data_IF_165565113749
#
_entry.id   IF_165565113749
#
_cell.length_a   1.000
_cell.length_b   1.000
_cell.length_c   1.000
_cell.angle_alpha   90.00
_cell.angle_beta   90.00
_cell.angle_gamma   90.00
#
_symmetry.space_group_name_H-M   'P 1'
#
loop_
_entity.id
_entity.type
_entity.pdbx_description
1 polymer ?
#
# COMPACT_ATOMS: atom_id res chain seq x y z
N UNK A 1 30.27 49.96 20.85
CA UNK A 1 30.02 48.17 21.41
C UNK A 1 27.77 48.35 20.79
N UNK A 2 28.28 47.61 19.64
CA UNK A 2 27.52 46.83 19.33
C UNK A 2 26.12 46.39 19.77
N UNK A 3 24.87 46.51 20.03
CA UNK A 3 24.05 44.93 20.71
C UNK A 3 24.29 44.23 20.02
N UNK A 4 24.39 43.11 20.32
CA UNK A 4 24.29 41.71 19.78
C UNK A 4 22.93 41.17 19.67
N UNK A 5 21.89 41.98 20.22
CA UNK A 5 20.40 41.10 20.22
C UNK A 5 19.37 41.10 19.22
N UNK A 6 19.70 41.92 17.86
CA UNK A 6 19.33 41.73 16.91
C UNK A 6 19.06 40.86 15.88
N UNK A 7 19.28 39.48 16.28
CA UNK A 7 19.04 38.47 15.72
C UNK A 7 17.33 38.64 15.19
N UNK A 8 17.20 39.20 13.83
CA UNK A 8 16.19 39.23 12.44
C UNK A 8 15.39 37.59 13.35
N UNK A 9 13.98 38.06 13.34
CA UNK A 9 13.08 36.90 13.91
C UNK A 9 12.27 36.77 12.48
N UNK A 10 12.90 35.83 11.74
CA UNK A 10 12.25 35.16 10.63
C UNK A 10 11.30 34.42 11.13
N UNK A 11 9.85 34.30 10.51
CA UNK A 11 9.09 33.51 10.26
C UNK A 11 8.95 32.28 10.06
N UNK A 12 9.15 31.04 10.95
CA UNK A 12 9.10 29.94 10.69
C UNK A 12 8.10 29.51 10.00
N UNK A 13 8.65 29.19 8.22
CA UNK A 13 7.13 28.46 7.63
C UNK A 13 7.24 26.96 7.68
N UNK A 14 6.74 26.28 8.09
CA UNK A 14 6.03 24.43 7.45
C UNK A 14 5.51 24.08 6.80
N UNK A 15 5.98 23.16 5.47
CA UNK A 15 5.33 22.47 4.68
C UNK A 15 4.93 21.01 5.47
N UNK A 16 3.80 20.43 4.73
CA UNK A 16 3.29 19.56 4.89
C UNK A 16 3.27 18.88 4.16
N UNK A 17 4.00 17.11 3.88
CA UNK A 17 3.59 16.76 2.50
C UNK A 17 2.64 15.13 2.88
N UNK A 18 1.48 15.17 1.62
CA UNK A 18 0.96 13.40 2.22
C UNK A 18 1.58 13.05 0.96
N UNK A 19 1.63 11.49 1.37
CA UNK A 19 2.34 10.60 0.99
C UNK A 19 1.59 9.48 -0.33
N UNK A 20 0.30 9.07 0.53
CA UNK A 20 -0.03 7.98 0.26
C UNK A 20 -0.82 7.94 -1.40
N UNK A 21 -1.11 9.35 -2.11
CA UNK A 21 -1.10 9.48 -3.28
C UNK A 21 -0.53 9.63 -4.50
N UNK A 22 1.03 10.01 -3.75
CA UNK A 22 2.21 9.21 -4.81
C UNK A 22 2.22 7.79 -4.77
N UNK A 23 2.44 6.95 -3.84
CA UNK A 23 2.36 5.53 -3.46
C UNK A 23 1.77 5.38 -4.45
N UNK A 24 0.08 5.65 -4.22
CA UNK A 24 -0.39 4.62 -5.23
C UNK A 24 -0.46 5.47 -6.75
N UNK A 25 0.00 6.37 -7.30
CA UNK A 25 0.60 6.56 -7.99
C UNK A 25 1.46 6.00 -9.03
N UNK A 26 2.63 5.93 -8.29
CA UNK A 26 3.72 5.30 -8.63
C UNK A 26 3.66 3.44 -8.69
N UNK A 27 2.45 3.02 -7.82
CA UNK A 27 2.25 2.02 -8.22
C UNK A 27 1.53 1.72 -9.47
N UNK A 28 0.82 2.18 -9.91
CA UNK A 28 0.06 2.20 -10.86
C UNK A 28 0.44 2.34 -12.02
N UNK A 29 1.79 3.19 -12.30
CA UNK A 29 2.60 3.71 -13.47
C UNK A 29 3.42 2.32 -13.55
N UNK A 30 3.86 1.94 -12.66
CA UNK A 30 4.99 0.76 -12.12
C UNK A 30 4.53 -0.30 -13.00
N UNK A 31 2.82 -0.61 -12.55
CA UNK A 31 1.93 -1.46 -12.94
C UNK A 31 1.51 -0.98 -14.46
N UNK A 32 1.46 -0.36 -15.20
CA UNK A 32 1.20 -0.22 -16.27
C UNK A 32 2.63 -0.54 -17.44
N UNK A 33 3.52 -0.07 -17.21
CA UNK A 33 4.92 -0.64 -17.38
C UNK A 33 5.26 -1.65 -17.25
N UNK A 34 5.60 -2.47 -16.52
CA UNK A 34 5.35 -4.17 -16.18
C UNK A 34 4.71 -4.17 -17.53
N UNK A 35 2.85 -4.07 -17.38
CA UNK A 35 2.12 -5.11 -18.82
C UNK A 35 2.63 -4.71 -19.88
N UNK A 36 3.65 -3.38 -20.15
CA UNK A 36 3.67 -3.19 -21.38
C UNK A 36 5.22 -4.02 -22.10
N UNK A 37 5.58 -3.50 -21.16
CA UNK A 37 7.16 -4.77 -21.06
C UNK A 37 6.87 -6.73 -21.30
N UNK A 38 6.09 -7.14 -20.51
CA UNK A 38 6.02 -8.16 -20.02
C UNK A 38 4.74 -8.70 -21.92
N UNK A 39 3.72 -7.68 -22.37
CA UNK A 39 3.42 -7.90 -23.72
C UNK A 39 4.05 -7.61 -24.67
N UNK A 40 5.52 -6.78 -24.71
CA UNK A 40 6.38 -6.82 -25.82
C UNK A 40 7.25 -8.14 -25.70
N UNK A 41 7.60 -8.61 -24.63
CA UNK A 41 8.55 -9.66 -24.51
C UNK A 41 7.81 -11.24 -24.45
N UNK A 42 6.39 -11.75 -24.60
CA UNK A 42 5.48 -12.24 -24.88
C UNK A 42 5.39 -12.30 -26.58
N UNK A 43 5.57 -11.33 -27.27
CA UNK A 43 5.08 -11.09 -28.32
C UNK A 43 6.17 -11.38 -29.31
N UNK A 44 7.63 -10.87 -28.73
CA UNK A 44 8.89 -11.01 -29.27
C UNK A 44 9.22 -13.12 -28.91
N UNK A 45 9.00 -13.42 -27.68
CA UNK A 45 9.29 -14.56 -27.40
C UNK A 45 8.69 -15.94 -27.58
N UNK A 46 7.15 -15.29 -29.06
CA UNK A 46 6.28 -16.68 -28.53
C UNK A 46 6.50 -17.74 -28.95
N UNK A 47 6.18 -19.04 -28.54
CA UNK A 47 6.61 -20.45 -28.69
C UNK A 47 8.31 -20.49 -27.88
N UNK A 48 8.57 -20.12 -26.98
CA UNK A 48 10.00 -20.21 -26.65
C UNK A 48 9.70 -21.07 -24.98
N UNK A 49 10.77 -20.99 -24.22
CA UNK A 49 11.01 -21.23 -22.92
C UNK A 49 10.62 -20.31 -21.66
N UNK A 50 10.41 -20.50 -20.91
CA UNK A 50 9.96 -19.60 -19.80
C UNK A 50 11.32 -18.75 -19.36
N UNK A 51 11.22 -17.60 -19.35
CA UNK A 51 12.71 -16.82 -18.89
C UNK A 51 12.23 -15.56 -18.12
N UNK A 52 13.04 -15.40 -17.48
CA UNK A 52 13.20 -13.91 -16.54
C UNK A 52 13.16 -12.51 -17.67
N UNK A 53 12.31 -11.63 -17.30
CA UNK A 53 12.66 -10.44 -18.10
C UNK A 53 12.94 -9.13 -16.79
N UNK A 54 14.46 -8.78 -16.22
CA UNK A 54 14.47 -8.15 -15.05
C UNK A 54 14.08 -6.80 -15.36
N UNK A 55 13.54 -6.32 -16.37
CA UNK A 55 12.49 -4.64 -16.40
C UNK A 55 11.87 -5.22 -15.99
N UNK A 56 10.45 -6.20 -16.61
CA UNK A 56 9.36 -6.18 -16.52
C UNK A 56 9.26 -6.71 -14.45
N UNK A 57 10.44 -7.48 -14.32
CA UNK A 57 10.40 -7.88 -12.57
C UNK A 57 10.91 -6.32 -11.94
N UNK A 58 11.36 -5.08 -12.35
CA UNK A 58 11.61 -4.46 -11.34
C UNK A 58 10.46 -3.61 -11.36
N UNK A 59 9.65 -3.33 -12.34
CA UNK A 59 8.11 -2.80 -12.57
C UNK A 59 7.00 -3.22 -11.51
N UNK A 60 7.11 -4.88 -11.74
CA UNK A 60 6.41 -5.57 -11.08
C UNK A 60 6.90 -5.44 -9.87
N UNK A 61 8.10 -5.43 -8.58
CA UNK A 61 8.52 -5.26 -7.46
C UNK A 61 8.40 -3.77 -6.95
N UNK A 62 8.25 -2.92 -8.05
CA UNK A 62 7.84 -1.18 -7.83
C UNK A 62 6.60 -0.97 -7.27
N UNK A 63 5.94 -1.81 -8.14
CA UNK A 63 4.09 -2.08 -7.93
C UNK A 63 4.21 -2.21 -6.95
N UNK A 64 4.52 -3.33 -6.44
CA UNK A 64 3.52 -4.55 -5.43
C UNK A 64 4.21 -3.37 -3.71
N UNK A 65 5.64 -2.85 -3.72
CA UNK A 65 6.14 -2.28 -2.83
C UNK A 65 5.29 -0.86 -2.65
N UNK A 66 5.12 -0.10 -3.96
CA UNK A 66 4.40 1.38 -3.65
C UNK A 66 3.00 0.98 -3.22
N UNK A 67 2.41 0.13 -3.78
CA UNK A 67 1.25 -0.46 -3.39
C UNK A 67 0.65 -0.93 -1.61
N UNK A 68 1.97 -1.55 -0.67
CA UNK A 68 1.74 -2.17 0.37
C UNK A 68 2.59 -0.43 0.84
N UNK A 69 3.43 0.29 0.35
CA UNK A 69 3.91 1.60 1.30
C UNK A 69 2.37 3.24 1.15
N UNK A 70 1.44 3.00 0.01
CA UNK A 70 0.06 3.33 -0.06
C UNK A 70 -0.65 3.10 1.34
N UNK A 71 -0.64 2.25 1.13
CA UNK A 71 -1.75 1.43 2.88
C UNK A 71 -1.25 2.10 4.25
N UNK A 72 0.03 2.09 4.21
CA UNK A 72 0.79 2.14 5.34
C UNK A 72 0.56 4.06 5.72
N UNK A 73 0.84 4.47 4.34
CA UNK A 73 0.71 6.03 4.55
C UNK A 73 -0.70 6.14 4.55
N UNK A 74 -1.67 6.14 3.98
CA UNK A 74 -2.64 6.51 4.27
C UNK A 74 -3.31 6.24 5.61
N UNK A 75 -3.23 5.20 6.49
CA UNK A 75 -3.42 5.22 8.03
C UNK A 75 -2.88 6.13 8.61
N UNK A 76 -1.04 6.41 8.83
CA UNK A 76 -0.81 7.53 9.12
C UNK A 76 -1.37 8.55 8.79
N UNK A 77 -1.41 9.03 7.46
CA UNK A 77 -2.40 10.28 7.42
C UNK A 77 -3.22 10.75 8.38
N UNK A 78 -4.38 9.58 8.33
CA UNK A 78 -5.81 9.57 9.48
C UNK A 78 -5.06 10.02 10.81
N UNK A 79 -4.19 9.40 11.02
CA UNK A 79 -3.88 9.37 12.52
C UNK A 79 -3.45 10.92 12.80
N UNK A 80 -2.38 11.01 11.89
CA UNK A 80 -1.34 12.97 12.25
C UNK A 80 -2.63 13.56 11.70
N UNK A 81 -3.71 13.66 11.54
CA UNK A 81 -4.97 14.86 11.17
C UNK A 81 -5.53 14.75 12.64
N UNK A 82 -5.95 13.44 12.77
CA UNK A 82 -6.49 13.27 14.20
C UNK A 82 -5.89 14.14 15.70
N UNK A 83 -4.61 14.48 15.28
CA UNK A 83 -3.10 14.71 16.27
C UNK A 83 -3.17 16.52 15.69
N UNK A 84 -3.79 16.79 15.10
CA UNK A 84 -3.62 18.30 14.87
C UNK A 84 -3.78 19.26 15.71
N UNK A 85 -3.12 20.24 16.30
CA UNK A 85 -4.07 21.35 17.14
C UNK A 85 -4.76 21.82 16.62
N UNK A 86 -5.09 22.04 15.58
CA UNK A 86 -6.01 23.21 14.63
C UNK A 86 -6.71 21.94 13.89
N UNK A 87 -8.02 21.54 14.24
CA UNK A 87 -9.31 21.37 14.15
C UNK A 87 -9.56 21.40 12.45
N UNK A 88 -9.42 23.06 12.06
CA UNK A 88 -9.79 23.42 10.70
C UNK A 88 -8.71 23.07 9.71
N UNK A 89 -7.46 22.84 10.30
CA UNK A 89 -6.51 21.93 8.88
C UNK A 89 -6.60 20.23 9.12
N UNK A 90 -7.43 19.80 9.85
CA UNK A 90 -7.86 18.35 9.77
C UNK A 90 -9.22 18.25 8.94
N UNK A 91 -9.76 19.08 8.77
CA UNK A 91 -11.06 19.04 8.21
C UNK A 91 -11.55 18.73 7.21
N UNK A 92 -10.70 18.39 6.40
CA UNK A 92 -10.85 17.58 5.01
C UNK A 92 -10.59 16.31 5.06
N UNK A 93 -9.77 15.84 5.99
CA UNK A 93 -9.20 14.37 5.81
C UNK A 93 -10.02 13.61 6.99
N UNK A 94 -10.54 14.31 7.63
CA UNK A 94 -11.38 13.55 8.65
C UNK A 94 -12.81 13.66 8.55
N UNK A 95 -12.95 14.75 7.42
CA UNK A 95 -14.65 14.79 7.04
C UNK A 95 -15.51 13.38 7.31
N UNK A 96 -16.47 13.63 7.79
CA UNK A 96 -17.64 12.69 8.17
C UNK A 96 -17.67 12.37 9.27
N UNK A 97 -16.16 12.46 10.08
CA UNK A 97 -16.41 11.61 11.35
C UNK A 97 -16.81 12.89 12.53
N UNK A 98 -17.68 12.37 13.75
CA UNK A 98 -17.79 12.73 14.60
C UNK A 98 -16.56 12.86 15.50
N UNK A 99 -16.62 14.23 16.29
CA UNK A 99 -15.28 14.46 17.31
C UNK A 99 -15.54 13.42 18.62
N UNK A 100 -15.99 12.89 19.10
CA UNK A 100 -15.33 11.30 19.54
C UNK A 100 -15.16 10.31 18.69
N UNK A 101 -15.06 10.43 17.37
CA UNK A 101 -14.28 9.86 16.69
C UNK A 101 -13.14 10.09 16.54
N UNK A 102 -13.05 11.27 16.60
CA UNK A 102 -11.38 11.66 15.60
C UNK A 102 -10.61 11.64 17.12
N UNK A 103 -11.47 11.64 18.50
CA UNK A 103 -10.74 11.53 19.73
C UNK A 103 -10.45 10.57 19.76
N UNK A 104 -11.18 9.45 19.08
CA UNK A 104 -10.74 8.05 19.79
C UNK A 104 -9.26 7.50 18.79
N UNK A 105 -9.46 8.22 17.27
CA UNK A 105 -7.94 8.15 16.74
C UNK A 105 -6.96 8.76 16.88
N UNK A 106 -7.18 9.84 17.58
CA UNK A 106 -5.78 10.88 18.21
C UNK A 106 -4.87 9.52 19.63
N UNK A 107 -6.26 9.24 20.66
CA UNK A 107 -5.97 8.57 21.60
C UNK A 107 -4.88 7.43 21.25
N UNK A 108 -5.31 6.59 20.11
CA UNK A 108 -5.05 5.57 19.41
C UNK A 108 -3.64 5.52 18.69
N UNK A 109 -3.72 7.21 18.32
CA UNK A 109 -2.09 7.49 17.53
C UNK A 109 -1.14 7.93 18.98
N UNK A 110 -1.75 8.25 19.77
CA UNK A 110 -0.87 9.01 20.64
C UNK A 110 0.03 7.92 21.69
N UNK A 111 -0.92 6.58 21.77
CA UNK A 111 -0.62 5.15 22.56
C UNK A 111 0.89 5.04 22.07
N UNK A 112 1.60 4.43 23.16
CA UNK A 112 2.95 4.16 22.97
C UNK A 112 3.12 2.74 22.15
N UNK A 113 4.04 3.01 21.28
CA UNK A 113 3.67 1.34 20.31
C UNK A 113 2.74 1.37 19.36
N UNK A 114 2.06 2.41 19.29
CA UNK A 114 1.44 2.05 18.10
C UNK A 114 1.96 2.85 16.44
N UNK A 115 3.05 2.98 16.34
CA UNK A 115 3.88 3.44 15.42
C UNK A 115 3.99 2.00 14.47
N UNK A 116 4.67 1.08 15.81
CA UNK A 116 5.24 -0.37 15.56
C UNK A 116 4.21 -1.27 14.99
N UNK A 117 2.83 -1.44 15.25
CA UNK A 117 1.89 -1.76 14.47
C UNK A 117 2.06 -2.41 13.36
N UNK A 118 1.82 -3.23 12.83
CA UNK A 118 1.51 -4.04 11.09
C UNK A 118 0.29 -2.87 11.07
N UNK A 119 0.66 -2.45 9.50
CA UNK A 119 -0.27 -1.93 8.64
C UNK A 119 -1.88 -2.09 8.38
N UNK A 120 -1.93 -3.55 8.55
CA UNK A 120 -3.59 -4.24 8.52
C UNK A 120 -3.78 -4.04 10.11
N UNK A 121 -3.35 -4.01 11.45
CA UNK A 121 -3.35 -3.91 12.46
C UNK A 121 -3.56 -2.58 13.00
N UNK A 122 -2.63 -1.74 12.06
CA UNK A 122 -3.01 -0.12 12.29
C UNK A 122 -4.43 0.15 12.18
N UNK A 123 -5.28 -0.41 10.50
CA UNK A 123 -5.91 -0.34 9.91
C UNK A 123 -7.47 -0.89 10.84
N UNK A 124 -7.20 -2.17 11.28
CA UNK A 124 -7.97 -2.50 11.95
C UNK A 124 -8.36 -2.10 13.72
N UNK A 125 -6.99 -1.52 13.81
CA UNK A 125 -7.58 -1.04 15.77
C UNK A 125 -8.01 0.80 14.99
N UNK A 126 -7.86 1.24 14.17
CA UNK A 126 -8.62 2.63 13.64
C UNK A 126 -10.06 2.62 13.16
N UNK A 127 -10.57 1.47 12.73
CA UNK A 127 -12.17 1.14 12.46
C UNK A 127 -12.64 0.56 14.20
N UNK A 128 -11.84 -0.28 14.65
CA UNK A 128 -12.41 -0.98 16.15
C UNK A 128 -12.42 0.53 17.10
N UNK A 129 -11.78 1.11 17.45
CA UNK A 129 -11.70 2.42 18.11
C UNK A 129 -12.93 3.84 17.81
N UNK A 130 -13.02 4.03 16.59
CA UNK A 130 -13.58 4.99 15.96
C UNK A 130 -15.36 4.56 15.45
N UNK A 131 -15.44 3.26 15.76
CA UNK A 131 -16.78 2.28 15.16
C UNK A 131 -17.17 1.22 16.00
N UNK A 132 -16.35 0.86 16.99
CA UNK A 132 -16.68 -0.61 17.20
C UNK A 132 -16.88 -1.39 16.84
N UNK A 133 -16.04 -1.75 15.54
CA UNK A 133 -16.19 -3.01 14.26
C UNK A 133 -14.50 -2.69 13.68
N UNK A 134 -14.56 -4.15 13.82
CA UNK A 134 -13.45 -4.33 13.07
C UNK A 134 -13.51 -4.59 11.43
N UNK A 135 -11.99 -4.60 11.01
CA UNK A 135 -12.03 -5.78 9.50
C UNK A 135 -11.84 -6.84 10.04
N UNK A 136 -13.20 -7.70 8.68
CA UNK A 136 -13.38 -9.40 8.44
C UNK A 136 -12.18 -9.65 7.80
N UNK A 137 -11.22 -10.38 8.64
CA UNK A 137 -9.79 -10.48 8.16
C UNK A 137 -9.85 -11.94 7.21
N UNK A 138 -10.74 -12.31 7.55
CA UNK A 138 -11.23 -13.67 6.54
C UNK A 138 -11.68 -13.35 4.92
N UNK A 139 -12.17 -12.57 5.18
CA UNK A 139 -12.62 -11.89 3.62
C UNK A 139 -11.88 -11.20 2.33
N UNK A 140 -12.24 -11.11 1.41
CA UNK A 140 -12.18 -10.23 0.42
C UNK A 140 -12.24 -8.89 0.61
N UNK A 141 -11.41 -7.96 0.38
CA UNK A 141 -10.07 -7.99 -0.32
C UNK A 141 -8.87 -7.88 0.87
N UNK A 142 -9.83 -7.99 2.46
CA UNK A 142 -8.51 -8.43 3.50
C UNK A 142 -7.87 -9.07 2.99
N UNK A 143 -8.15 -10.31 2.77
CA UNK A 143 -6.71 -11.62 2.79
C UNK A 143 -5.67 -11.19 1.12
N UNK A 144 -5.99 -10.03 0.65
CA UNK A 144 -5.99 -9.86 -0.48
C UNK A 144 -4.35 -9.13 -0.31
N UNK A 145 -4.93 -8.05 0.60
CA UNK A 145 -4.35 -7.26 1.23
C UNK A 145 -3.07 -7.78 2.70
N UNK A 146 -3.41 -8.80 2.98
CA UNK A 146 -2.84 -10.04 3.87
C UNK A 146 -1.42 -10.20 3.03
N UNK A 147 -1.79 -11.08 1.79
CA UNK A 147 -0.67 -11.53 0.57
C UNK A 147 -0.23 -10.40 0.28
N UNK A 148 -0.64 -9.18 -0.07
CA UNK A 148 0.60 -8.44 -0.61
C UNK A 148 1.20 -8.03 0.44
N UNK A 149 1.23 -7.39 1.59
CA UNK A 149 1.84 -6.99 2.94
C UNK A 149 3.56 -8.12 3.01
N UNK A 150 2.31 -9.18 2.62
CA UNK A 150 3.54 -10.32 3.12
C UNK A 150 5.03 -10.43 1.81
N UNK A 151 4.10 -9.97 0.63
CA UNK A 151 4.59 -10.08 -0.70
C UNK A 151 5.58 -8.60 -0.40
N UNK A 152 5.46 -7.43 0.14
CA UNK A 152 5.97 -6.67 0.26
C UNK A 152 7.25 -7.06 1.64
N UNK A 153 6.81 -7.52 2.69
CA UNK A 153 7.93 -7.85 3.70
C UNK A 153 9.45 -9.11 2.83
N UNK A 154 8.64 -9.87 2.15
CA UNK A 154 9.65 -10.48 1.58
C UNK A 154 10.56 -10.51 0.26
N UNK A 155 10.01 -9.09 -0.06
CA UNK A 155 11.38 -8.37 -1.14
C UNK A 155 12.22 -7.13 -0.13
N UNK A 156 11.29 -6.43 0.42
CA UNK A 156 12.06 -6.02 1.61
C UNK A 156 12.98 -6.27 2.31
N UNK A 157 12.71 -7.04 2.99
CA UNK A 157 13.51 -8.13 4.16
C UNK A 157 14.49 -9.50 3.57
N UNK A 158 14.16 -9.47 2.07
CA UNK A 158 14.65 -10.88 0.98
C UNK A 158 16.22 -11.16 2.10
N UNK A 159 16.22 -12.74 2.27
CA UNK A 159 17.45 -12.53 2.73
C UNK A 159 18.26 -14.25 1.40
N UNK A 160 18.59 -14.17 0.77
CA UNK A 160 19.16 -14.91 0.25
C UNK A 160 19.36 -16.72 0.55
N UNK A 161 18.80 -17.83 -0.01
CA UNK A 161 18.55 -18.60 0.63
C UNK A 161 18.95 -19.76 -0.51
N UNK A 162 19.78 -20.91 -1.04
CA UNK A 162 19.06 -22.31 -1.61
C UNK A 162 17.69 -22.61 -1.62
N UNK A 163 17.29 -22.23 -2.62
CA UNK A 163 15.83 -23.20 -2.95
C UNK A 163 16.05 -24.42 -4.15
N UNK A 164 15.52 -25.39 -3.46
CA UNK A 164 14.80 -26.58 -3.92
C UNK A 164 13.88 -26.85 -4.74
N UNK A 165 13.40 -27.56 -5.85
CA UNK A 165 12.33 -27.34 -6.85
C UNK A 165 11.03 -28.68 -6.05
N UNK A 166 11.38 -28.78 -5.15
CA UNK A 166 11.03 -30.09 -4.98
C UNK A 166 10.53 -29.25 -3.06
N UNK A 167 10.80 -28.03 -2.74
CA UNK A 167 10.54 -27.06 -1.33
C UNK A 167 9.42 -26.49 -1.71
N UNK A 168 8.41 -26.20 -1.69
CA UNK A 168 7.37 -25.25 -1.90
C UNK A 168 7.91 -24.15 -0.95
N UNK A 169 8.03 -22.68 -1.20
CA UNK A 169 8.31 -21.45 -0.36
C UNK A 169 7.61 -21.20 0.54
N UNK A 170 7.77 -21.21 1.43
CA UNK A 170 5.76 -20.93 2.40
C UNK A 170 4.82 -19.54 1.62
N UNK A 171 5.48 -18.37 0.86
CA UNK A 171 4.70 -17.52 0.23
C UNK A 171 4.01 -18.61 -0.76
N UNK A 172 4.65 -19.09 -1.56
CA UNK A 172 3.92 -20.09 -2.45
C UNK A 172 2.37 -20.87 -2.09
N UNK A 173 2.20 -21.42 -0.92
CA UNK A 173 1.64 -21.67 -0.30
C UNK A 173 -0.10 -20.71 -0.12
N UNK A 174 0.29 -19.79 0.10
CA UNK A 174 -0.67 -18.69 0.41
C UNK A 174 -0.98 -17.63 -0.83
N UNK A 175 -0.23 -17.34 -1.58
CA UNK A 175 -0.48 -16.62 -2.99
C UNK A 175 -0.60 -17.14 -3.74
N UNK A 176 -0.53 -18.00 -4.19
CA UNK A 176 -0.73 -19.03 -5.34
C UNK A 176 -2.22 -19.33 -5.79
N UNK A 177 -3.38 -18.86 -4.40
CA UNK A 177 -4.74 -18.65 -4.89
C UNK A 177 -5.15 -17.21 -4.75
N UNK A 178 -4.40 -16.24 -4.70
CA UNK A 178 -4.76 -15.06 -5.26
C UNK A 178 -4.78 -13.83 -5.54
N UNK A 179 -3.41 -14.61 -6.33
CA UNK A 179 -2.26 -13.74 -7.43
C UNK A 179 -2.28 -14.18 -8.66
N UNK A 180 -2.81 -13.31 -9.65
CA UNK A 180 -2.65 -13.99 -11.14
C UNK A 180 -1.36 -14.63 -11.54
N UNK A 181 -1.25 -15.67 -12.54
CA UNK A 181 -0.38 -16.21 -12.95
C UNK A 181 0.20 -15.36 -13.65
N UNK A 182 2.22 -15.72 -13.66
CA UNK A 182 3.17 -15.28 -14.49
C UNK A 182 2.85 -15.97 -15.72
N UNK A 183 2.39 -15.29 -16.99
CA UNK A 183 2.59 -15.65 -18.23
C UNK A 183 4.24 -16.45 -18.63
N UNK A 184 5.05 -15.24 -18.24
CA UNK A 184 6.79 -15.81 -18.94
C UNK A 184 7.01 -16.98 -17.74
N UNK A 185 6.32 -17.45 -16.98
CA UNK A 185 7.06 -18.31 -16.01
C UNK A 185 5.87 -19.63 -15.84
N UNK A 186 5.44 -20.16 -16.85
CA UNK A 186 4.46 -20.70 -16.95
C UNK A 186 5.51 -22.43 -17.01
N UNK A 187 4.80 -22.93 -15.57
CA UNK A 187 5.59 -24.49 -15.69
C UNK A 187 7.09 -24.16 -15.10
N UNK A 188 7.70 -23.02 -15.19
CA UNK A 188 9.03 -22.74 -14.39
C UNK A 188 9.11 -23.21 -12.68
N UNK A 189 10.06 -23.97 -11.85
CA UNK A 189 10.35 -23.97 -10.76
C UNK A 189 11.63 -23.28 -10.37
N UNK A 190 11.90 -22.75 -9.12
CA UNK A 190 11.31 -22.35 -8.11
C UNK A 190 10.45 -21.50 -8.42
N UNK A 191 8.90 -22.02 -7.62
CA UNK A 191 7.91 -20.58 -8.19
C UNK A 191 8.40 -18.97 -7.71
N UNK A 192 8.66 -19.08 -6.63
CA UNK A 192 9.29 -17.81 -6.02
C UNK A 192 10.71 -17.19 -6.49
N UNK A 193 11.42 -16.45 -6.62
CA UNK A 193 10.65 -15.43 -6.86
C UNK A 193 9.86 -14.43 -8.13
N UNK A 194 9.98 -15.36 -9.36
CA UNK A 194 9.58 -15.21 -10.70
C UNK A 194 7.85 -14.98 -10.97
N UNK A 195 7.49 -15.89 -10.24
CA UNK A 195 6.05 -16.45 -10.59
C UNK A 195 5.16 -15.10 -10.15
N UNK A 196 5.28 -14.17 -8.89
CA UNK A 196 5.03 -13.30 -8.61
C UNK A 196 5.84 -11.85 -9.07
N UNK A 197 6.19 -11.67 -10.16
CA UNK A 197 7.22 -10.57 -10.48
C UNK A 197 6.36 -10.60 -12.09
N UNK A 198 5.24 -10.49 -12.24
CA UNK A 198 4.14 -10.08 -13.20
C UNK A 198 3.24 -8.94 -13.30
N UNK A 199 2.90 -8.85 -14.76
CA UNK A 199 2.06 -7.41 -14.69
C UNK A 199 0.44 -7.60 -14.00
N UNK A 200 0.54 -9.15 -13.97
CA UNK A 200 -1.09 -9.73 -13.66
C UNK A 200 -0.79 -9.14 -11.77
N UNK A 201 0.75 -9.90 -11.14
CA UNK A 201 0.45 -9.55 -9.64
C UNK A 201 0.47 -7.97 -9.44
N UNK A 202 1.45 -7.25 -10.39
CA UNK A 202 1.73 -5.33 -10.08
C UNK A 202 0.16 -5.07 -10.24
N UNK A 203 -0.88 -5.13 -10.93
CA UNK A 203 -2.02 -4.88 -11.28
C UNK A 203 -2.82 -5.19 -10.08
N UNK A 204 -3.36 -6.23 -9.61
CA UNK A 204 -3.42 -7.24 -8.51
C UNK A 204 -3.26 -6.14 -6.93
N UNK A 205 -1.78 -5.78 -7.15
CA UNK A 205 -1.50 -5.44 -5.69
C UNK A 205 -2.13 -3.73 -5.92
N UNK A 206 -2.25 -3.06 -6.76
CA UNK A 206 -2.81 -1.92 -6.88
C UNK A 206 -4.19 -1.76 -6.55
N UNK A 207 -5.05 -2.63 -7.01
CA UNK A 207 -6.25 -2.86 -6.96
C UNK A 207 -6.91 -3.13 -5.68
N UNK A 208 -6.29 -4.31 -5.60
CA UNK A 208 -6.69 -4.81 -4.32
C UNK A 208 -5.95 -3.58 -2.71
N UNK A 209 -5.27 -2.83 -2.94
CA UNK A 209 -4.77 -1.93 -2.06
C UNK A 209 -5.49 -0.47 -2.13
N UNK A 210 -6.14 -0.50 -3.42
CA UNK A 210 -7.24 0.78 -3.85
C UNK A 210 -8.88 0.29 -3.10
N UNK A 211 -8.66 -0.83 -3.66
CA UNK A 211 -10.48 -1.39 -3.08
C UNK A 211 -10.47 -2.04 -1.14
N UNK A 212 -9.32 -1.87 -1.11
CA UNK A 212 -9.25 -2.11 0.31
C UNK A 212 -8.97 -0.58 1.78
N UNK A 213 -8.59 0.62 0.53
CA UNK A 213 -8.88 1.91 1.45
C UNK A 213 -10.04 2.04 1.18
N UNK A 214 -10.48 2.53 0.13
CA UNK A 214 -12.23 2.35 0.15
C UNK A 214 -12.71 1.79 0.70
N UNK A 215 -12.63 0.57 0.68
CA UNK A 215 -13.53 -0.25 2.18
C UNK A 215 -13.72 -0.17 3.10
N UNK A 216 -12.43 0.49 3.68
CA UNK A 216 -11.96 0.87 5.25
C UNK A 216 -12.49 2.57 5.32
N UNK A 217 -12.29 3.38 4.58
CA UNK A 217 -12.43 4.96 4.68
C UNK A 217 -14.23 4.75 4.78
N UNK A 218 -14.91 4.25 3.87
CA UNK A 218 -16.31 4.17 4.04
C UNK A 218 -17.30 3.30 5.57
N UNK A 219 -16.80 2.32 5.70
CA UNK A 219 -16.95 1.73 6.86
C UNK A 219 -16.42 2.79 8.26
N UNK A 220 -15.51 3.71 7.85
CA UNK A 220 -14.65 4.49 8.89
C UNK A 220 -15.89 5.95 8.78
N UNK A 221 -16.65 6.52 7.86
CA UNK A 221 -17.39 6.81 7.99
C UNK A 221 -16.98 8.67 6.93
N UNK A 222 -15.80 8.35 6.29
CA UNK A 222 -15.03 9.33 5.60
C UNK A 222 -16.07 9.80 4.36
N UNK A 223 -16.22 11.13 3.94
CA UNK A 223 -16.90 11.89 2.96
C UNK A 223 -15.94 12.17 1.90
N UNK A 224 -14.95 12.57 2.46
CA UNK A 224 -13.68 12.69 1.73
C UNK A 224 -12.45 11.79 1.55
N UNK A 225 -12.98 10.77 0.73
CA UNK A 225 -12.23 9.55 0.56
C UNK A 225 -10.96 9.76 -0.10
N UNK A 226 -9.71 8.57 0.03
CA UNK A 226 -8.79 9.27 -0.91
C UNK A 226 -8.72 9.38 -3.05
N UNK A 227 -9.66 8.60 -3.20
CA UNK A 227 -10.07 8.68 -4.47
C UNK A 227 -10.51 10.46 -5.12
N UNK A 228 -11.55 10.54 -4.06
CA UNK A 228 -11.81 12.40 -4.08
C UNK A 228 -10.69 13.34 -3.63
N UNK A 229 -10.05 13.09 -3.23
CA UNK A 229 -8.55 13.34 -2.87
C UNK A 229 -7.37 13.55 -3.51
N UNK A 230 -7.31 12.48 -4.22
CA UNK A 230 -6.33 12.12 -5.55
C UNK A 230 -6.53 12.23 -7.06
N UNK A 231 -8.00 12.70 -7.08
CA UNK A 231 -8.70 12.95 -8.56
C UNK A 231 -8.32 11.28 -9.11
N UNK A 232 -8.29 10.62 -8.42
CA UNK A 232 -8.19 8.84 -9.10
C UNK A 232 -10.05 8.60 -9.38
N UNK A 233 -9.91 9.10 -10.73
CA UNK A 233 -11.55 8.17 -11.19
C UNK A 233 -11.55 6.96 -11.05
N UNK A 234 -12.16 6.71 -10.15
CA UNK A 234 -12.76 4.91 -10.21
C UNK A 234 -13.48 4.20 -11.31
N UNK A 235 -12.98 4.24 -12.84
CA UNK A 235 -13.73 3.94 -13.70
C UNK A 235 -14.53 2.79 -13.34
N UNK A 236 -16.29 2.36 -12.75
CA UNK A 236 -16.44 1.06 -12.60
C UNK A 236 -15.95 0.66 -13.98
N UNK A 237 -15.73 -0.48 -14.44
CA UNK A 237 -15.47 -1.36 -15.42
C UNK A 237 -16.42 -2.02 -15.99
#
# INVERSE_FOLDING_TARGET
MGDPSAKGQYDVIGTRHYFAGAHIRAARLMASQCRERERAVLEMRRGELPTVDYDAESYAVCAIVESAAFLEARVNEIWFAATEPIRASASQRLAGLEDKQVDAIRDLAEREGSDRLPVIDKLDQTLICATGRGIEKGRRPAQDVRGLVKLRDAFVHFKPKLQWDNEAHALQKRLIQLVPPNPLMQGAKPWFPHHVLCAGVAQWACDKSAEFIHQWEQALGLTNTYSIEYALIITEG
#
